data_IF_502016622449
#
_entry.id   IF_502016622449
#
_cell.length_a   1.000
_cell.length_b   1.000
_cell.length_c   1.000
_cell.angle_alpha   90.00
_cell.angle_beta   90.00
_cell.angle_gamma   90.00
#
_symmetry.space_group_name_H-M   'P 1'
#
loop_
_entity.id
_entity.type
_entity.pdbx_description
1 polymer ?
#
# COMPACT_ATOMS: atom_id res chain seq x y z
N UNK A 1 2.69 9.06 24.38
CA UNK A 1 2.22 10.20 23.66
C UNK A 1 1.22 9.96 22.76
N UNK A 2 0.80 10.52 21.90
CA UNK A 2 -0.39 10.23 21.19
C UNK A 2 -0.33 10.17 20.38
N UNK A 3 -0.60 9.56 19.18
CA UNK A 3 -0.43 9.15 18.06
C UNK A 3 -1.74 9.37 16.95
N UNK A 4 -2.32 9.87 15.91
CA UNK A 4 -2.88 10.23 15.12
C UNK A 4 -2.68 9.38 13.74
N UNK A 5 -3.23 8.08 13.38
CA UNK A 5 -3.42 7.27 12.25
C UNK A 5 -4.68 7.53 11.24
N UNK A 6 -4.63 8.25 10.20
CA UNK A 6 -5.34 8.52 9.37
C UNK A 6 -5.87 7.51 8.27
N UNK A 7 -6.82 7.08 8.59
CA UNK A 7 -7.61 5.39 8.08
C UNK A 7 -7.87 5.50 6.52
N UNK A 8 -7.72 5.28 5.86
CA UNK A 8 -8.26 5.56 4.48
C UNK A 8 -9.69 3.77 3.82
N UNK A 9 -10.41 4.49 3.96
CA UNK A 9 -11.85 3.21 4.19
C UNK A 9 -12.46 3.48 2.57
N UNK A 10 -13.21 2.32 2.42
CA UNK A 10 -14.10 2.12 1.08
C UNK A 10 -15.77 2.77 1.32
N UNK A 11 -15.91 3.22 2.47
CA UNK A 11 -17.24 4.00 3.48
C UNK A 11 -17.96 2.54 4.68
N UNK A 12 -17.61 1.48 4.37
CA UNK A 12 -17.48 -0.01 5.14
C UNK A 12 -16.21 -0.23 5.88
N UNK A 13 -15.21 -0.13 5.56
CA UNK A 13 -14.35 -0.93 6.68
C UNK A 13 -13.02 0.21 6.33
N UNK A 14 -12.16 -0.27 6.73
CA UNK A 14 -10.86 0.45 6.28
C UNK A 14 -9.71 -0.53 5.90
N UNK A 15 -8.86 0.13 4.82
CA UNK A 15 -8.26 -0.43 4.30
C UNK A 15 -7.38 -1.52 4.88
N UNK A 16 -6.91 -2.84 4.51
CA UNK A 16 -6.04 -3.29 5.12
C UNK A 16 -4.61 -3.15 6.15
N UNK A 17 -4.32 -2.26 4.98
CA UNK A 17 -3.14 -1.28 5.77
C UNK A 17 -2.90 -0.59 6.37
N UNK A 18 -4.16 -0.06 6.97
CA UNK A 18 -4.30 0.73 8.25
C UNK A 18 -3.81 -0.39 9.70
N UNK A 19 -4.35 -1.22 9.68
CA UNK A 19 -3.77 -2.48 10.75
C UNK A 19 -2.13 -2.36 10.90
N UNK A 20 -1.59 -2.20 9.71
CA UNK A 20 0.01 -2.10 9.84
C UNK A 20 0.65 -0.69 10.13
N UNK A 21 -0.80 0.48 9.69
CA UNK A 21 -0.21 1.69 10.61
C UNK A 21 -0.36 1.87 12.03
N UNK A 22 -1.29 1.27 12.44
CA UNK A 22 -1.72 0.88 13.59
C UNK A 22 -0.59 0.14 14.67
N UNK A 23 -0.04 -0.97 14.01
CA UNK A 23 1.46 -1.51 14.96
C UNK A 23 2.47 -0.74 15.15
N UNK A 24 2.60 -0.18 13.71
CA UNK A 24 3.70 0.77 13.69
C UNK A 24 3.60 2.12 14.58
N UNK A 25 2.14 2.79 14.82
CA UNK A 25 2.14 3.81 15.47
C UNK A 25 2.11 3.34 16.98
N UNK A 26 2.24 2.35 17.46
CA UNK A 26 2.13 1.53 18.39
C UNK A 26 3.67 1.55 19.07
N UNK A 27 4.90 1.23 18.32
CA UNK A 27 6.14 1.80 18.81
C UNK A 27 6.62 2.91 18.58
N UNK A 28 5.77 4.48 18.15
CA UNK A 28 5.69 5.24 18.16
C UNK A 28 5.22 5.76 19.61
N UNK A 29 4.25 5.54 20.47
CA UNK A 29 3.53 5.51 21.10
C UNK A 29 2.67 4.98 21.32
N UNK A 30 2.10 4.71 23.07
CA UNK A 30 1.15 3.85 23.11
C UNK A 30 -0.53 4.36 23.05
N UNK A 31 -1.10 5.70 22.89
CA UNK A 31 -1.65 6.41 22.55
C UNK A 31 -2.32 6.47 21.08
N UNK A 32 -2.60 5.58 20.75
CA UNK A 32 -3.08 5.57 18.93
C UNK A 32 -4.68 5.66 18.97
N UNK A 33 -4.83 7.10 18.09
CA UNK A 33 -6.32 7.26 17.51
C UNK A 33 -6.28 7.34 15.94
N UNK A 34 -7.31 6.94 15.86
CA UNK A 34 -7.59 6.71 14.13
C UNK A 34 -8.50 7.41 13.83
N UNK A 35 -8.11 8.51 12.97
CA UNK A 35 -9.00 9.26 12.24
C UNK A 35 -10.07 8.37 11.22
N UNK A 36 -11.39 8.51 11.05
CA UNK A 36 -11.68 7.88 10.04
C UNK A 36 -12.75 9.29 9.21
N UNK A 37 -12.40 9.65 8.13
CA UNK A 37 -13.00 10.87 7.43
C UNK A 37 -13.72 10.35 6.54
N UNK A 38 -15.16 10.78 6.21
CA UNK A 38 -15.88 10.41 5.12
C UNK A 38 -16.96 10.87 5.40
N UNK A 39 -17.92 10.29 3.97
CA UNK A 39 -19.39 10.76 4.12
C UNK A 39 -20.17 9.38 4.36
N UNK A 40 -21.11 9.56 5.04
CA UNK A 40 -21.65 7.82 5.90
C UNK A 40 -20.48 6.99 6.02
N UNK A 41 -19.76 7.39 7.35
CA UNK A 41 -18.44 6.55 7.21
C UNK A 41 -18.65 5.82 8.56
N UNK A 42 -19.84 5.36 9.25
CA UNK A 42 -20.13 4.72 10.65
C UNK A 42 -19.32 2.76 10.57
N UNK A 43 -20.00 2.44 9.28
CA UNK A 43 -19.17 1.07 9.40
C UNK A 43 -17.68 0.70 9.50
N UNK A 44 -17.28 2.34 8.71
CA UNK A 44 -15.58 2.23 8.80
C UNK A 44 -14.91 2.51 10.03
N UNK A 45 -15.41 3.49 10.55
CA UNK A 45 -15.23 3.73 12.16
C UNK A 45 -15.34 2.52 12.88
N UNK A 46 -16.55 1.80 12.96
CA UNK A 46 -16.61 0.47 13.31
C UNK A 46 -15.54 -0.72 13.31
N UNK A 47 -15.41 -0.27 11.57
CA UNK A 47 -14.10 -1.54 11.56
C UNK A 47 -12.53 -1.17 12.34
N UNK A 48 -12.46 0.78 12.15
CA UNK A 48 -11.17 0.83 12.85
C UNK A 48 -11.30 0.93 14.38
N UNK A 49 -11.77 1.00 14.57
CA UNK A 49 -12.76 0.49 16.20
C UNK A 49 -12.06 -0.81 16.82
N UNK A 50 -12.66 -1.58 15.89
CA UNK A 50 -12.21 -3.39 16.16
C UNK A 50 -10.68 -3.70 15.71
N UNK A 51 -10.09 -2.69 15.08
CA UNK A 51 -8.51 -2.95 15.86
C UNK A 51 -7.46 -2.96 16.92
N UNK A 52 -7.36 -4.05 16.90
CA UNK A 52 -6.20 -4.30 18.69
C UNK A 52 -5.06 -3.28 18.70
N UNK A 53 -5.12 -2.15 19.82
CA UNK A 53 -3.96 -1.36 19.80
C UNK A 53 -4.74 0.03 19.17
N UNK A 54 -5.87 0.19 18.89
CA UNK A 54 -6.64 1.40 19.01
C UNK A 54 -7.30 2.31 20.64
N UNK A 55 -6.65 2.96 20.41
CA UNK A 55 -7.17 3.84 21.91
C UNK A 55 -8.85 4.28 21.95
N UNK A 56 -8.67 4.91 20.19
CA UNK A 56 -9.90 6.11 20.09
C UNK A 56 -9.96 6.07 19.05
N UNK A 57 -11.31 6.01 18.36
CA UNK A 57 -11.85 6.48 16.73
C UNK A 57 -11.82 7.96 16.81
N UNK A 58 -11.42 8.51 15.98
CA UNK A 58 -12.08 10.18 15.83
C UNK A 58 -13.31 9.80 14.10
N UNK A 59 -14.27 9.79 14.41
CA UNK A 59 -15.41 10.13 13.12
C UNK A 59 -15.87 11.34 12.52
N UNK A 60 -15.45 12.05 11.51
CA UNK A 60 -15.69 12.66 10.95
C UNK A 60 -16.53 12.55 9.61
N UNK A 61 -17.50 13.02 9.99
CA UNK A 61 -18.59 12.83 8.95
C UNK A 61 -18.66 13.94 8.31
N UNK A 62 -18.63 14.30 6.94
CA UNK A 62 -18.31 15.33 6.04
C UNK A 62 -19.03 14.98 4.20
N UNK A 63 -19.49 15.58 3.76
CA UNK A 63 -20.46 15.22 2.32
C UNK A 63 -18.67 15.63 1.52
N UNK A 64 -17.67 16.68 1.90
CA UNK A 64 -16.68 16.84 1.50
C UNK A 64 -15.46 15.74 1.45
N UNK A 65 -15.87 15.01 2.74
CA UNK A 65 -14.51 13.90 2.84
C UNK A 65 -15.51 12.66 1.59
N UNK A 66 -15.99 12.40 0.67
CA UNK A 66 -17.03 11.57 -0.04
C UNK A 66 -16.05 10.76 -0.65
N UNK A 67 -14.79 11.18 -0.94
CA UNK A 67 -13.69 11.22 -2.30
C UNK A 67 -12.26 11.62 -2.02
N UNK A 68 -11.99 11.47 -0.90
CA UNK A 68 -11.17 11.61 -0.26
C UNK A 68 -9.72 12.42 -1.06
N UNK A 69 -10.33 13.76 -1.35
CA UNK A 69 -9.28 14.74 -1.95
C UNK A 69 -8.87 15.56 -1.08
N UNK A 70 -7.56 15.43 -1.07
CA UNK A 70 -6.39 16.04 -0.41
C UNK A 70 -6.30 17.03 0.27
N UNK A 71 -7.04 17.92 -0.57
CA UNK A 71 -7.51 19.54 -0.21
C UNK A 71 -8.45 19.66 1.03
N UNK A 72 -9.06 18.62 0.89
CA UNK A 72 -10.32 18.72 1.79
C UNK A 72 -9.85 17.65 2.87
N UNK A 73 -9.02 16.98 3.16
CA UNK A 73 -9.00 15.87 3.91
C UNK A 73 -7.77 16.62 4.85
N UNK A 74 -6.68 17.28 4.54
CA UNK A 74 -5.36 18.06 4.89
C UNK A 74 -5.96 18.77 6.07
N UNK A 75 -6.54 19.77 5.68
CA UNK A 75 -6.90 20.75 6.65
C UNK A 75 -7.52 20.07 8.19
N UNK A 76 -8.17 19.07 8.15
CA UNK A 76 -9.10 18.29 9.16
C UNK A 76 -8.15 17.74 9.97
N UNK A 77 -6.71 16.88 9.33
CA UNK A 77 -5.83 16.67 10.52
C UNK A 77 -4.64 17.54 10.97
N UNK A 78 -4.05 18.64 10.20
CA UNK A 78 -3.70 19.61 10.54
C UNK A 78 -4.17 20.37 11.09
N UNK A 79 -5.90 20.28 11.59
CA UNK A 79 -6.68 21.62 12.63
C UNK A 79 -5.91 19.81 14.14
N UNK A 80 -6.13 18.83 13.87
CA UNK A 80 -6.30 17.91 14.71
C UNK A 80 -4.77 17.83 15.73
N UNK A 81 -4.02 17.98 14.45
CA UNK A 81 -2.23 17.54 14.69
C UNK A 81 -1.51 18.37 15.82
N UNK A 82 -2.10 19.31 16.61
CA UNK A 82 -1.33 19.89 17.72
C UNK A 82 -1.41 18.72 18.80
N UNK A 83 -2.27 18.11 19.10
CA UNK A 83 -3.05 17.11 19.81
C UNK A 83 -1.72 15.89 19.89
N UNK A 84 -1.73 15.98 19.02
CA UNK A 84 -0.58 14.87 18.84
C UNK A 84 0.84 14.91 18.45
N UNK A 85 1.82 14.21 18.89
CA UNK A 85 2.84 14.06 18.62
C UNK A 85 3.58 13.28 16.80
N UNK A 86 2.40 12.36 16.48
CA UNK A 86 2.96 12.37 15.43
C UNK A 86 1.37 12.29 14.41
N UNK A 87 1.55 12.16 13.09
CA UNK A 87 0.38 11.89 11.94
C UNK A 87 1.01 10.47 11.14
N UNK A 88 0.31 9.75 11.23
CA UNK A 88 0.64 8.47 10.58
C UNK A 88 -0.28 8.22 9.56
N UNK A 89 0.37 7.60 8.59
CA UNK A 89 -0.40 6.85 7.17
C UNK A 89 0.37 5.99 6.39
N UNK A 90 -0.41 5.06 6.08
CA UNK A 90 -0.23 4.11 4.81
C UNK A 90 0.76 4.74 4.07
N UNK A 91 1.75 4.10 3.19
CA UNK A 91 2.41 4.39 2.14
C UNK A 91 1.82 4.24 0.63
N UNK A 92 0.13 4.17 0.73
CA UNK A 92 0.14 4.02 -0.39
C UNK A 92 -0.39 4.94 -0.95
N UNK A 93 -1.48 5.01 -2.20
CA UNK A 93 -1.69 6.05 -2.87
C UNK A 93 -2.70 7.51 -2.43
N UNK A 94 -3.78 6.58 -1.42
CA UNK A 94 -4.01 7.95 -0.40
C UNK A 94 -2.81 8.60 0.93
N UNK A 95 -2.21 8.12 1.44
CA UNK A 95 -1.49 8.48 2.40
C UNK A 95 -0.16 9.63 1.43
N UNK A 96 0.38 9.35 0.50
CA UNK A 96 1.16 9.69 -0.66
C UNK A 96 0.69 10.73 -1.05
N UNK A 97 -0.58 10.82 -1.34
CA UNK A 97 -1.11 12.25 -1.20
C UNK A 97 -1.28 13.09 -0.46
N UNK A 98 -2.16 12.73 0.69
CA UNK A 98 -2.51 13.15 1.85
C UNK A 98 -1.38 14.04 3.20
N UNK A 99 -0.58 12.65 2.90
CA UNK A 99 0.82 13.14 4.16
C UNK A 99 1.64 14.25 3.67
N UNK A 100 2.25 14.45 2.43
CA UNK A 100 3.03 15.61 2.19
C UNK A 100 2.35 17.02 2.49
N UNK A 101 0.72 16.91 2.05
CA UNK A 101 0.17 17.97 2.19
C UNK A 101 -0.04 19.03 3.74
N UNK A 102 -0.13 17.18 3.99
CA UNK A 102 -0.48 17.82 6.07
C UNK A 102 1.11 18.50 6.08
N UNK A 103 2.37 17.81 6.40
CA UNK A 103 3.57 17.97 6.64
C UNK A 103 3.54 19.31 6.24
N UNK A 104 3.51 19.71 4.55
CA UNK A 104 4.09 21.00 4.29
C UNK A 104 2.57 22.64 5.20
N UNK A 105 1.68 22.07 5.28
CA UNK A 105 0.80 22.62 6.37
C UNK A 105 1.03 23.58 7.56
N UNK A 106 1.77 21.86 7.92
CA UNK A 106 2.42 22.22 9.69
C UNK A 106 3.89 22.97 9.59
N UNK A 107 4.43 23.41 8.43
CA UNK A 107 5.44 23.65 8.46
C UNK A 107 7.15 22.87 9.12
N UNK A 108 6.36 20.78 8.60
CA UNK A 108 7.46 20.28 9.34
C UNK A 108 8.03 19.49 8.06
N UNK A 109 9.05 18.62 8.55
CA UNK A 109 9.59 17.38 7.86
C UNK A 109 8.37 16.46 7.74
N UNK A 110 8.41 15.62 6.43
CA UNK A 110 7.78 14.03 6.36
C UNK A 110 8.69 13.09 6.52
N UNK A 111 8.77 12.23 7.11
CA UNK A 111 9.63 10.90 7.01
C UNK A 111 8.36 9.95 5.87
N UNK A 112 9.16 9.93 4.67
CA UNK A 112 8.59 8.91 3.86
C UNK A 112 8.67 7.69 4.07
N UNK A 113 7.96 6.74 3.78
CA UNK A 113 8.23 4.98 3.67
C UNK A 113 8.94 4.64 4.82
N UNK A 114 8.55 4.82 6.22
CA UNK A 114 9.50 4.07 6.67
C UNK A 114 8.94 2.84 7.19
N UNK A 115 10.22 2.23 6.97
CA UNK A 115 10.33 0.49 7.37
C UNK A 115 10.74 -0.13 9.20
N UNK A 116 11.07 1.02 9.43
CA UNK A 116 11.41 0.24 10.63
C UNK A 116 11.12 1.53 11.60
N UNK A 117 10.83 1.43 12.87
CA UNK A 117 10.64 2.59 14.33
C UNK A 117 11.90 2.24 15.33
N UNK A 118 12.95 2.71 15.30
CA UNK A 118 14.00 3.05 16.18
C UNK A 118 13.28 3.30 17.49
N UNK A 119 12.83 4.41 17.67
CA UNK A 119 12.49 5.41 18.52
C UNK A 119 11.71 6.33 18.37
N UNK A 120 10.69 6.76 18.87
CA UNK A 120 9.57 7.73 18.80
C UNK A 120 9.67 8.43 17.84
N UNK A 121 11.25 9.16 17.51
CA UNK A 121 11.53 10.31 16.71
C UNK A 121 12.54 10.17 15.35
N UNK A 122 12.88 8.31 15.79
CA UNK A 122 14.06 7.88 14.51
C UNK A 122 13.68 6.73 14.01
N UNK A 123 13.54 7.05 12.26
CA UNK A 123 12.65 5.94 11.51
C UNK A 123 14.23 5.22 10.42
N UNK A 124 14.17 4.30 10.11
CA UNK A 124 14.84 3.53 9.14
C UNK A 124 13.83 4.24 7.94
N UNK A 125 14.66 4.22 6.70
CA UNK A 125 13.75 4.21 5.53
C UNK A 125 14.35 4.11 4.23
N UNK A 126 14.04 3.49 3.23
CA UNK A 126 14.82 3.36 2.08
C UNK A 126 14.67 4.50 1.26
N UNK A 127 16.12 4.74 0.74
CA UNK A 127 16.28 5.81 -0.62
C UNK A 127 16.91 5.07 -1.63
N UNK A 128 17.32 5.50 -2.79
CA UNK A 128 17.95 4.99 -3.79
C UNK A 128 16.98 4.11 -4.35
N UNK A 129 15.63 3.48 -4.44
CA UNK A 129 15.06 2.72 -5.13
C UNK A 129 15.28 1.34 -4.15
N UNK A 130 15.57 2.14 -2.71
CA UNK A 130 15.70 0.47 -1.70
C UNK A 130 17.08 0.05 -1.71
N UNK A 131 18.53 0.72 -2.28
CA UNK A 131 19.36 0.21 -2.67
C UNK A 131 20.39 0.89 -1.48
N UNK A 132 19.97 1.51 -0.58
CA UNK A 132 20.54 2.03 0.56
C UNK A 132 19.36 2.47 1.51
N UNK A 133 19.79 2.35 2.97
CA UNK A 133 18.50 2.69 3.33
C UNK A 133 19.00 3.30 4.55
N UNK A 134 18.46 4.61 4.87
CA UNK A 134 18.73 5.71 5.81
C UNK A 134 18.04 5.80 6.92
N UNK A 135 19.12 6.34 8.23
CA UNK A 135 18.21 6.36 9.72
C UNK A 135 18.46 7.53 9.60
N UNK A 136 16.82 8.00 9.38
CA UNK A 136 16.83 9.57 9.99
C UNK A 136 16.06 9.82 11.28
N UNK A 137 16.61 10.45 11.62
CA UNK A 137 15.86 11.51 12.65
C UNK A 137 15.16 13.04 12.83
N UNK A 138 13.41 12.91 13.23
CA UNK A 138 13.07 14.32 13.15
C UNK A 138 12.72 15.21 14.26
N UNK A 139 13.57 15.87 14.34
CA UNK A 139 13.20 17.25 15.71
C UNK A 139 12.03 17.74 15.68
N UNK A 140 11.02 17.61 14.91
CA UNK A 140 9.66 18.61 14.56
C UNK A 140 9.10 17.45 15.52
N UNK A 141 8.36 19.54 16.32
CA UNK A 141 6.97 18.56 17.23
C UNK A 141 6.22 17.98 16.70
N UNK A 142 5.45 18.00 15.76
CA UNK A 142 4.74 16.61 15.18
C UNK A 142 5.38 16.11 14.01
N UNK A 143 5.52 14.69 14.12
CA UNK A 143 6.09 13.81 12.94
C UNK A 143 5.55 13.52 11.80
N UNK A 144 5.71 13.82 10.73
CA UNK A 144 4.64 13.49 9.79
C UNK A 144 5.00 12.22 9.04
N UNK A 145 4.69 11.28 9.18
CA UNK A 145 5.57 9.66 8.61
C UNK A 145 4.10 9.00 7.98
N UNK A 146 4.99 8.52 6.66
CA UNK A 146 4.04 7.27 6.14
C UNK A 146 4.77 5.98 6.11
N UNK A 147 4.05 5.03 6.44
CA UNK A 147 4.46 3.97 6.81
C UNK A 147 4.97 2.70 5.84
N UNK A 148 5.64 1.95 5.49
CA UNK A 148 5.24 0.88 4.25
C UNK A 148 4.89 -0.23 5.07
N UNK A 149 3.60 -0.56 4.70
CA UNK A 149 2.92 -1.67 5.19
C UNK A 149 3.31 -2.92 5.41
N UNK A 150 3.99 -3.37 4.37
CA UNK A 150 4.60 -4.62 4.17
C UNK A 150 6.11 -4.97 5.00
N UNK A 151 6.10 -4.14 5.91
CA UNK A 151 7.23 -4.29 6.83
C UNK A 151 6.52 -4.12 8.10
N UNK A 152 5.39 -3.99 8.61
CA UNK A 152 4.85 -4.11 10.12
C UNK A 152 3.86 -5.09 9.52
N UNK A 153 3.30 -6.11 10.41
CA UNK A 153 2.79 -7.12 10.71
C UNK A 153 1.32 -6.03 11.14
N UNK A 154 0.19 -6.58 10.22
CA UNK A 154 -1.21 -6.22 10.49
C UNK A 154 -1.26 -6.42 11.90
N UNK A 155 -1.92 -5.27 12.83
CA UNK A 155 -2.46 -5.84 13.99
C UNK A 155 -4.18 -6.50 14.41
N UNK A 156 -4.02 -7.10 14.98
CA UNK A 156 -4.77 -8.48 15.36
C UNK A 156 -6.62 -7.23 15.66
N UNK A 157 -7.22 -8.00 14.89
CA UNK A 157 -8.72 -8.17 15.14
C UNK A 157 -9.28 -8.00 16.57
N UNK A 158 -10.14 -7.62 17.20
CA UNK A 158 -10.52 -7.65 18.81
C UNK A 158 -10.61 -6.47 19.79
N UNK A 159 -10.53 -5.83 18.80
CA UNK A 159 -10.50 -4.35 19.73
C UNK A 159 -11.93 -3.79 19.27
N UNK A 160 -12.63 -2.86 20.71
CA UNK A 160 -13.60 -1.90 21.19
C UNK A 160 -13.17 -0.78 21.13
N UNK A 161 -12.11 -0.15 20.94
CA UNK A 161 -12.34 1.60 21.04
C UNK A 161 -13.15 2.33 20.93
N UNK A 162 -13.94 3.08 21.72
CA UNK A 162 -14.82 4.40 21.92
C UNK A 162 -14.56 4.82 20.08
N UNK A 163 -16.14 5.64 19.92
CA UNK A 163 -15.84 6.40 18.61
C UNK A 163 -16.41 7.56 19.23
N UNK A 164 -15.29 8.49 19.02
CA UNK A 164 -16.24 9.86 18.75
C UNK A 164 -16.35 10.88 17.67
N UNK A 165 -17.45 11.45 17.52
CA UNK A 165 -17.77 12.09 16.45
C UNK A 165 -17.46 13.43 16.43
N UNK A 166 -16.44 14.10 15.54
CA UNK A 166 -16.14 15.39 15.50
C UNK A 166 -16.57 16.19 14.08
N UNK A 167 -16.49 17.51 14.25
CA UNK A 167 -16.93 18.45 13.22
C UNK A 167 -15.96 18.24 12.07
N UNK A 168 -16.89 18.03 10.98
CA UNK A 168 -15.80 18.36 9.49
C UNK A 168 -15.57 19.72 9.34
N UNK A 169 -13.85 19.93 8.73
CA UNK A 169 -13.80 21.13 7.95
C UNK A 169 -14.23 21.96 6.34
N UNK A 170 -15.17 21.11 6.15
CA UNK A 170 -16.25 21.15 4.53
C UNK A 170 -15.17 21.38 3.50
N UNK A 171 -15.66 21.34 2.63
CA UNK A 171 -14.41 21.58 0.92
C UNK A 171 -13.69 23.34 0.77
N UNK A 172 -12.59 22.92 0.67
CA UNK A 172 -12.18 24.02 0.53
C UNK A 172 -12.18 25.06 -1.00
N UNK A 173 -12.82 24.16 -1.96
CA UNK A 173 -12.67 24.52 -3.40
C UNK A 173 -11.77 24.55 -4.05
N UNK A 174 -10.63 23.86 -3.81
CA UNK A 174 -9.08 24.09 -4.48
C UNK A 174 -9.34 22.99 -5.77
N UNK A 175 -9.85 22.04 -5.67
CA UNK A 175 -9.62 20.82 -6.46
C UNK A 175 -10.95 20.36 -6.23
N UNK A 176 -11.93 19.43 -7.55
CA UNK A 176 -13.20 18.57 -7.37
C UNK A 176 -12.81 17.42 -7.70
N UNK A 177 -13.48 16.17 -7.61
CA UNK A 177 -13.40 14.86 -7.85
C UNK A 177 -14.89 14.72 -9.10
N UNK A 178 -13.78 14.49 -9.96
CA UNK A 178 -14.73 14.44 -11.72
C UNK A 178 -15.04 12.74 -11.93
N UNK A 179 -14.14 12.02 -11.57
CA UNK A 179 -14.81 10.18 -11.53
C UNK A 179 -13.53 9.10 -10.98
N UNK A 180 -13.60 8.11 -11.32
CA UNK A 180 -12.42 6.80 -11.04
C UNK A 180 -13.24 5.90 -11.42
N UNK A 181 -12.59 5.59 -12.81
CA UNK A 181 -12.81 3.59 -13.60
C UNK A 181 -11.37 3.04 -12.07
N UNK A 182 -12.16 1.90 -11.93
CA UNK A 182 -11.78 1.30 -11.35
C UNK A 182 -11.54 -0.19 -11.36
N UNK A 183 -11.48 -0.77 -12.19
CA UNK A 183 -11.02 -2.42 -12.89
C UNK A 183 -11.70 -3.37 -11.05
N UNK A 184 -12.40 -3.94 -11.94
CA UNK A 184 -13.23 -4.65 -10.85
C UNK A 184 -12.75 -6.34 -11.00
N UNK A 185 -12.28 -6.68 -9.93
CA UNK A 185 -11.25 -7.90 -9.98
C UNK A 185 -11.87 -8.84 -8.62
N UNK A 186 -12.25 -9.66 -8.74
CA UNK A 186 -12.51 -11.11 -7.26
C UNK A 186 -11.17 -11.60 -7.15
N UNK A 187 -10.44 -11.01 -7.73
CA UNK A 187 -8.58 -11.58 -7.09
C UNK A 187 -8.41 -10.92 -5.88
N UNK A 188 -7.52 -11.59 -5.33
CA UNK A 188 -7.17 -10.65 -3.88
C UNK A 188 -6.17 -9.63 -4.45
N UNK A 189 -6.69 -8.36 -3.35
CA UNK A 189 -5.50 -7.14 -3.98
C UNK A 189 -4.25 -7.34 -3.73
N UNK A 190 -3.23 -6.80 -4.64
CA UNK A 190 -2.23 -6.86 -4.67
C UNK A 190 -1.33 -6.71 -3.32
N UNK A 191 -1.75 -5.55 -2.74
CA UNK A 191 -0.98 -5.35 -1.41
C UNK A 191 -1.37 -6.33 -0.35
N UNK A 192 -2.33 -6.51 -0.96
CA UNK A 192 -2.70 -7.85 0.89
C UNK A 192 -2.61 -9.60 -0.15
N UNK A 193 -2.12 -9.50 -1.15
CA UNK A 193 -2.10 -11.03 -1.64
C UNK A 193 -0.95 -11.75 -1.22
N UNK A 194 -1.17 -13.40 -0.47
CA UNK A 194 -0.37 -13.58 -0.33
C UNK A 194 0.33 -14.75 -1.22
N UNK A 195 0.12 -15.14 -2.38
CA UNK A 195 0.37 -15.47 -3.89
C UNK A 195 0.31 -13.92 -4.75
N UNK A 196 1.50 -13.52 -5.66
CA UNK A 196 1.48 -12.70 -6.83
C UNK A 196 1.76 -13.48 -7.91
N UNK A 197 1.05 -13.17 -9.23
CA UNK A 197 1.53 -13.86 -10.27
C UNK A 197 1.58 -12.06 -11.20
N UNK A 198 2.51 -11.89 -11.55
CA UNK A 198 3.14 -10.53 -12.21
C UNK A 198 3.62 -10.81 -13.91
N UNK A 199 2.67 -9.85 -14.49
CA UNK A 199 3.43 -10.42 -15.77
C UNK A 199 3.93 -8.48 -16.24
N UNK A 200 5.25 -8.90 -17.29
CA UNK A 200 6.04 -7.93 -17.90
C UNK A 200 5.99 -7.63 -19.38
N UNK A 201 6.43 -6.67 -19.59
CA UNK A 201 6.54 -6.73 -21.29
C UNK A 201 6.75 -7.89 -22.36
N UNK A 202 7.58 -9.02 -21.68
CA UNK A 202 7.69 -10.22 -22.19
C UNK A 202 6.41 -10.47 -22.99
N UNK A 203 5.28 -10.36 -22.11
CA UNK A 203 3.81 -11.23 -22.51
C UNK A 203 3.37 -10.56 -23.92
N UNK A 204 3.65 -9.47 -23.99
CA UNK A 204 3.74 -9.40 -25.93
C UNK A 204 2.31 -8.39 -26.22
N UNK A 205 1.42 -8.85 -25.35
CA UNK A 205 0.03 -7.88 -25.47
C UNK A 205 -0.89 -8.32 -24.15
N UNK A 206 -1.73 -7.68 -23.85
CA UNK A 206 -2.83 -8.05 -23.09
C UNK A 206 -3.88 -8.93 -23.38
N UNK A 207 -3.98 -9.75 -24.12
CA UNK A 207 -4.83 -10.80 -24.85
C UNK A 207 -3.50 -11.56 -24.08
N UNK A 208 -2.60 -11.65 -24.09
CA UNK A 208 -1.37 -12.87 -23.53
C UNK A 208 -1.61 -12.62 -21.98
N UNK A 209 -1.99 -11.63 -21.37
CA UNK A 209 -2.25 -12.01 -19.92
C UNK A 209 -3.77 -12.90 -19.51
N UNK A 210 -4.31 -13.98 -20.22
CA UNK A 210 -5.38 -14.81 -20.11
C UNK A 210 -4.46 -15.71 -19.36
N UNK A 211 -2.92 -16.26 -20.21
CA UNK A 211 -2.49 -16.96 -19.39
C UNK A 211 -2.03 -16.96 -17.78
N UNK A 212 -2.07 -15.78 -17.53
CA UNK A 212 -1.52 -15.58 -16.12
C UNK A 212 -2.54 -15.39 -15.35
N UNK A 213 -3.80 -15.08 -15.82
CA UNK A 213 -5.21 -14.60 -14.91
C UNK A 213 -5.35 -16.16 -14.59
N UNK A 214 -5.51 -17.44 -15.76
CA UNK A 214 -6.08 -18.83 -14.92
C UNK A 214 -4.93 -18.89 -14.18
N UNK A 215 -3.18 -19.01 -13.95
CA UNK A 215 -2.41 -18.96 -13.21
C UNK A 215 -2.76 -18.32 -11.36
N UNK A 216 -3.21 -17.18 -11.78
CA UNK A 216 -3.89 -16.60 -10.80
C UNK A 216 -4.69 -16.96 -10.20
N UNK A 217 -5.54 -17.43 -11.02
CA UNK A 217 -7.15 -18.05 -10.81
C UNK A 217 -6.97 -19.76 -10.07
N UNK A 218 -6.19 -20.24 -10.31
CA UNK A 218 -5.65 -21.44 -10.16
C UNK A 218 -5.12 -21.23 -8.58
N UNK A 219 -4.42 -20.59 -8.46
CA UNK A 219 -2.99 -20.17 -7.08
C UNK A 219 -4.16 -19.56 -6.46
N UNK A 220 -5.04 -18.54 -6.91
CA UNK A 220 -5.90 -17.30 -5.70
C UNK A 220 -4.67 -16.90 -5.22
N UNK A 221 -4.31 -16.40 -6.45
CA UNK A 221 -2.89 -15.37 -7.14
C UNK A 221 -3.82 -13.67 -6.99
N UNK A 222 -3.04 -12.83 -6.38
CA UNK A 222 -2.94 -10.90 -6.95
C UNK A 222 -2.23 -11.10 -8.46
N UNK A 223 -3.10 -10.20 -9.36
CA UNK A 223 -2.48 -10.43 -10.64
C UNK A 223 -1.62 -9.23 -10.60
N UNK A 224 -0.58 -9.02 -10.99
CA UNK A 224 0.45 -7.50 -11.12
C UNK A 224 0.78 -7.94 -12.28
N UNK A 225 1.11 -6.52 -12.61
CA UNK A 225 2.41 -6.20 -13.95
C UNK A 225 3.39 -5.19 -13.87
N UNK A 226 4.63 -5.11 -14.34
CA UNK A 226 5.81 -4.39 -14.57
C UNK A 226 4.69 -2.92 -15.52
N UNK A 227 5.34 -1.84 -14.89
CA UNK A 227 5.03 -0.63 -15.70
C UNK A 227 5.22 -0.39 -17.29
N UNK A 228 6.17 -1.19 -17.52
CA UNK A 228 6.00 -1.18 -18.60
C UNK A 228 5.04 -2.12 -19.68
N UNK A 229 4.30 -3.29 -18.97
CA UNK A 229 3.42 -3.61 -19.70
C UNK A 229 2.07 -2.76 -18.85
N UNK A 230 1.83 -1.96 -18.19
CA UNK A 230 0.81 -0.89 -18.27
C UNK A 230 0.97 0.22 -19.22
N UNK A 231 2.42 0.89 -19.39
CA UNK A 231 2.63 1.70 -20.53
C UNK A 231 2.22 1.16 -21.91
N UNK A 232 2.45 -0.04 -22.11
CA UNK A 232 2.24 -0.59 -23.44
C UNK A 232 0.64 -0.71 -23.44
N UNK A 233 -0.05 -0.41 -22.23
CA UNK A 233 -1.71 -0.77 -22.43
C UNK A 233 -2.09 -2.20 -22.42
N UNK A 234 -1.08 -3.17 -21.75
CA UNK A 234 -1.71 -4.56 -21.46
C UNK A 234 -2.78 -4.56 -20.88
N UNK A 235 -2.35 -3.97 -19.15
CA UNK A 235 -3.47 -3.83 -18.35
C UNK A 235 -3.16 -3.03 -17.69
N UNK A 236 -4.54 -2.42 -16.65
CA UNK A 236 -5.16 -0.87 -16.00
C UNK A 236 -4.02 -1.13 -15.38
N UNK A 237 -3.57 0.69 -14.96
CA UNK A 237 -2.88 0.97 -14.15
C UNK A 237 -2.63 0.77 -12.50
N UNK A 238 -3.67 0.27 -12.02
CA UNK A 238 -4.09 -0.25 -10.65
C UNK A 238 -3.69 -2.03 -10.61
N UNK A 239 -2.67 -2.40 -11.53
CA UNK A 239 -2.14 -3.69 -11.56
C UNK A 239 -0.38 -3.45 -11.46
N UNK A 240 -0.09 -2.35 -11.37
CA UNK A 240 1.36 -1.82 -11.60
C UNK A 240 1.96 -2.02 -10.20
N UNK A 241 2.85 -2.64 -10.59
CA UNK A 241 3.94 -3.22 -9.42
C UNK A 241 4.85 -2.65 -9.35
N UNK A 242 5.84 -1.91 -8.45
CA UNK A 242 6.73 -0.83 -8.25
C UNK A 242 6.95 0.16 -7.78
N UNK A 243 7.98 0.39 -7.86
CA UNK A 243 8.54 2.50 -6.98
C UNK A 243 7.21 3.39 -7.04
N UNK A 244 6.34 3.09 -8.48
CA UNK A 244 5.53 3.94 -8.88
C UNK A 244 3.86 3.57 -8.79
N UNK A 245 4.29 2.33 -8.32
CA UNK A 245 3.01 1.14 -8.29
C UNK A 245 2.79 1.01 -7.28
N UNK A 246 2.39 -0.49 -6.87
CA UNK A 246 1.80 -0.73 -5.58
C UNK A 246 3.11 -1.93 -5.18
N UNK A 247 3.89 -1.65 -3.86
CA UNK A 247 4.67 -2.02 -3.25
C UNK A 247 4.19 -3.23 -2.61
N UNK A 248 4.62 -4.78 -2.68
CA UNK A 248 3.75 -5.78 -2.88
C UNK A 248 5.49 -7.18 -1.68
N UNK A 249 4.88 -7.75 -0.70
CA UNK A 249 6.15 -8.45 -0.04
C UNK A 249 4.91 -9.82 0.03
N UNK A 250 4.60 -10.55 -1.06
CA UNK A 250 3.59 -11.80 -0.75
C UNK A 250 5.28 -13.06 0.00
N UNK A 251 3.96 -14.21 0.35
CA UNK A 251 4.59 -15.02 0.32
C UNK A 251 5.30 -15.99 -0.67
N UNK A 252 4.76 -15.55 -2.20
CA UNK A 252 5.41 -15.83 -3.43
C UNK A 252 4.75 -15.40 -4.42
N UNK A 253 5.68 -14.66 -4.88
CA UNK A 253 6.17 -13.93 -5.99
C UNK A 253 6.02 -14.52 -7.38
N UNK A 254 5.72 -14.21 -8.36
CA UNK A 254 6.04 -15.56 -9.83
C UNK A 254 6.21 -14.08 -10.96
N UNK A 255 7.58 -13.85 -11.47
CA UNK A 255 8.12 -12.78 -12.14
C UNK A 255 7.75 -13.32 -14.14
N UNK A 256 6.85 -12.90 -14.33
CA UNK A 256 6.88 -13.78 -15.36
C UNK A 256 6.82 -12.58 -17.21
N UNK A 257 8.05 -13.15 -17.75
CA UNK A 257 8.53 -11.62 -18.77
C UNK A 257 8.64 -10.36 -18.71
N UNK A 258 9.17 -10.48 -16.94
CA UNK A 258 9.54 -9.23 -16.61
C UNK A 258 11.02 -9.34 -16.34
N UNK A 259 11.78 -8.04 -17.09
CA UNK A 259 13.30 -7.96 -16.97
C UNK A 259 14.40 -7.98 -15.96
N UNK A 260 13.37 -7.15 -14.46
CA UNK A 260 14.15 -7.15 -13.35
C UNK A 260 14.98 -5.47 -13.21
N UNK A 261 13.79 -4.36 -13.81
CA UNK A 261 14.35 -2.80 -13.52
C UNK A 261 14.60 -2.45 -12.30
N UNK A 262 15.25 -2.20 -11.68
CA UNK A 262 15.31 -1.75 -10.35
C UNK A 262 13.70 -0.78 -9.61
N UNK A 263 13.27 -0.36 -10.75
CA UNK A 263 11.86 0.38 -10.17
C UNK A 263 11.00 -0.68 -9.97
N UNK A 264 11.23 -2.19 -10.43
CA UNK A 264 10.27 -2.71 -10.64
C UNK A 264 10.82 -3.42 -9.42
N UNK A 265 11.90 -3.72 -9.04
CA UNK A 265 12.38 -4.31 -7.85
C UNK A 265 12.43 -4.00 -6.48
N UNK A 266 12.39 -2.72 -6.41
CA UNK A 266 11.38 -1.69 -5.34
C UNK A 266 10.23 -2.26 -4.79
N UNK A 267 9.83 -2.93 -5.68
CA UNK A 267 8.28 -3.13 -5.44
C UNK A 267 7.83 -4.22 -5.14
N UNK A 268 8.44 -5.69 -5.33
CA UNK A 268 8.71 -6.55 -5.27
C UNK A 268 9.89 -7.92 -4.35
N UNK A 269 10.76 -6.79 -4.43
CA UNK A 269 12.35 -7.69 -3.41
C UNK A 269 11.83 -8.30 -2.64
N UNK A 270 11.14 -7.58 -1.49
CA UNK A 270 10.96 -7.95 -0.19
C UNK A 270 10.04 -9.06 0.08
N UNK A 271 9.48 -9.48 -1.31
CA UNK A 271 8.92 -11.38 -1.33
C UNK A 271 9.85 -12.29 -0.94
N UNK A 272 9.09 -13.08 0.08
CA UNK A 272 9.51 -14.01 0.83
C UNK A 272 9.97 -15.42 -0.16
N UNK A 273 9.61 -15.48 -1.21
CA UNK A 273 9.78 -16.26 -2.26
C UNK A 273 9.84 -15.30 -3.62
N UNK A 274 10.61 -15.42 -4.70
CA UNK A 274 10.74 -15.30 -5.98
C UNK A 274 10.99 -16.08 -6.74
N UNK A 275 9.87 -16.23 -7.75
CA UNK A 275 10.34 -17.38 -8.96
C UNK A 275 10.21 -16.19 -10.01
N UNK A 276 11.33 -16.82 -10.78
CA UNK A 276 11.06 -16.02 -12.07
C UNK A 276 11.44 -16.70 -13.40
N UNK A 277 10.59 -16.47 -14.54
CA UNK A 277 10.21 -16.94 -16.02
C UNK A 277 10.65 -15.81 -17.43
N UNK A 278 11.33 -15.76 -17.72
CA UNK A 278 12.30 -14.79 -18.89
C UNK A 278 12.92 -15.75 -20.09
N UNK A 279 12.70 -15.65 -21.30
CA UNK A 279 13.92 -16.06 -21.99
C UNK A 279 15.22 -15.57 -22.20
N UNK A 280 15.37 -14.62 -21.39
CA UNK A 280 16.60 -13.95 -21.58
C UNK A 280 17.30 -14.57 -19.88
N UNK A 281 18.75 -15.34 -20.12
CA UNK A 281 19.24 -16.16 -19.14
C UNK A 281 20.32 -15.20 -18.20
N UNK A 282 20.33 -13.52 -18.94
CA UNK A 282 21.02 -12.53 -18.10
C UNK A 282 20.06 -11.76 -17.61
N UNK A 283 18.55 -11.51 -17.83
CA UNK A 283 17.77 -10.81 -17.47
C UNK A 283 17.67 -10.31 -15.47
N UNK A 284 17.83 -9.29 -15.15
CA UNK A 284 18.22 -8.58 -13.88
C UNK A 284 17.26 -9.11 -12.78
N UNK A 285 16.23 -9.78 -12.94
CA UNK A 285 15.48 -10.37 -12.15
C UNK A 285 16.28 -11.93 -11.68
N UNK A 286 16.77 -12.65 -12.63
CA UNK A 286 17.41 -13.35 -12.28
C UNK A 286 18.41 -13.43 -10.73
N UNK A 287 18.61 -12.28 -10.76
CA UNK A 287 19.72 -12.27 -9.40
C UNK A 287 19.36 -11.74 -8.22
N UNK A 288 17.50 -11.86 -8.08
CA UNK A 288 16.68 -11.98 -7.10
C UNK A 288 15.88 -12.99 -7.04
N UNK A 289 15.86 -13.61 -8.11
CA UNK A 289 14.94 -14.61 -7.98
C UNK A 289 15.64 -15.95 -7.30
N UNK A 290 14.66 -16.62 -6.39
CA UNK A 290 15.01 -18.04 -5.46
C UNK A 290 15.20 -19.08 -6.30
N UNK A 291 14.02 -18.55 -7.58
CA UNK A 291 13.98 -19.96 -8.35
C UNK A 291 13.75 -19.74 -9.99
N UNK A 292 14.80 -19.94 -10.73
CA UNK A 292 14.61 -19.37 -12.06
C UNK A 292 14.37 -20.81 -13.10
N UNK A 293 13.87 -19.96 -13.78
CA UNK A 293 13.28 -21.11 -15.58
C UNK A 293 13.66 -20.04 -16.68
N UNK A 294 14.56 -20.39 -17.75
CA UNK A 294 15.06 -19.56 -18.57
C UNK A 294 14.20 -20.19 -19.70
N UNK A 295 13.46 -19.79 -20.28
CA UNK A 295 12.59 -20.25 -21.78
C UNK A 295 11.31 -19.60 -22.04
N UNK A 296 10.55 -19.73 -22.96
CA UNK A 296 9.04 -19.42 -23.57
C UNK A 296 8.21 -19.63 -22.39
N UNK A 297 7.88 -18.55 -21.72
CA UNK A 297 7.00 -18.00 -20.87
C UNK A 297 5.77 -18.75 -21.46
N UNK A 298 5.03 -19.06 -23.08
CA UNK A 298 3.70 -19.31 -23.57
C UNK A 298 3.96 -20.60 -23.49
N UNK A 299 5.01 -21.77 -23.52
CA UNK A 299 5.01 -23.13 -22.64
C UNK A 299 5.04 -23.37 -21.55
N UNK A 300 5.77 -22.94 -20.74
CA UNK A 300 5.95 -23.29 -19.56
C UNK A 300 5.08 -22.55 -18.50
N UNK A 301 4.29 -21.73 -18.71
CA UNK A 301 3.19 -21.19 -17.47
C UNK A 301 1.88 -21.90 -17.76
N UNK A 302 1.18 -22.46 -19.31
CA UNK A 302 0.68 -23.57 -19.17
C UNK A 302 0.72 -24.53 -18.63
N UNK A 303 2.39 -25.14 -18.40
CA UNK A 303 2.40 -26.27 -17.80
C UNK A 303 2.31 -26.31 -16.24
N UNK A 304 2.98 -25.21 -15.87
CA UNK A 304 2.92 -24.81 -14.44
C UNK A 304 1.63 -24.89 -13.78
N UNK A 305 0.57 -24.37 -14.98
CA UNK A 305 -0.97 -23.83 -14.22
C UNK A 305 -1.49 -25.48 -14.36
N UNK A 306 -0.76 -26.50 -15.41
CA UNK A 306 -1.73 -27.47 -15.46
C UNK A 306 -0.98 -28.87 -14.08
N UNK A 307 -0.04 -28.13 -13.61
CA UNK A 307 0.88 -28.88 -12.79
C UNK A 307 0.52 -28.57 -11.08
N UNK A 308 0.14 -27.58 -10.91
CA UNK A 308 -0.86 -26.95 -9.69
C UNK A 308 -2.10 -27.57 -9.84
N UNK A 309 -3.13 -27.89 -10.73
CA UNK A 309 -4.41 -28.13 -10.66
C UNK A 309 -4.52 -29.63 -10.44
N UNK A 310 -3.46 -30.05 -10.56
CA UNK A 310 -3.36 -31.82 -10.53
C UNK A 310 -2.99 -31.72 -8.37
N UNK A 311 -2.80 -30.72 -7.91
CA UNK A 311 -2.44 -30.67 -6.50
C UNK A 311 -3.86 -30.34 -5.70
#
# INVERSE_FOLDING_TARGET
MAILVVAAHDGKTVRANVANAVTAAGQMGSDVTVLVAGSGADEAAKSAAAIAGVSKVLQADDAAYANWVAEDIAPLVVKLAPNYSHVVMAADSVGKNIAPRVAALLDVGQVSEAIQVVSPDTFVRPIYAGNAMATVQSADKVKVVTIRPTNFKAAAGGGSAPIEKIGGEGAKGLSSYVGAELSKSERPELTSAKIVVSGGRGMGSGENFKILEKLADTLGAGLGASRAAVDAGYVPNDYQVGQTGKVVAPDLYIAIGISGAIQHLAGMKDSKTIVAINKDEEAPIFQVADYGIVGDLFQIVPELTAAVEKK
#
